data_IF_655058895922
#
_entry.id   IF_655058895922
#
_cell.length_a   1.000
_cell.length_b   1.000
_cell.length_c   1.000
_cell.angle_alpha   90.00
_cell.angle_beta   90.00
_cell.angle_gamma   90.00
#
_symmetry.space_group_name_H-M   'P 1'
#
loop_
_entity.id
_entity.type
_entity.pdbx_description
1 polymer ?
#
# COMPACT_ATOMS: atom_id res chain seq x y z
N UNK A 1 -1.20 -19.39 27.25
CA UNK A 1 -1.90 -18.14 26.48
C UNK A 1 -3.20 -18.49 26.19
N UNK A 2 -4.00 -17.98 26.59
CA UNK A 2 -5.73 -17.69 26.18
C UNK A 2 -5.83 -17.68 24.94
N UNK A 3 -7.03 -17.75 24.15
CA UNK A 3 -6.90 -17.90 22.68
C UNK A 3 -6.94 -16.59 22.15
N UNK A 4 -7.94 -15.82 22.85
CA UNK A 4 -8.18 -14.40 22.80
C UNK A 4 -6.92 -13.46 22.72
N UNK A 5 -5.67 -13.83 23.40
CA UNK A 5 -4.44 -12.98 23.15
C UNK A 5 -3.46 -13.41 22.01
N UNK A 6 -3.99 -14.58 21.32
CA UNK A 6 -3.87 -15.31 20.01
C UNK A 6 -4.06 -14.50 19.00
N UNK A 7 -5.55 -13.92 19.12
CA UNK A 7 -6.42 -13.36 18.25
C UNK A 7 -6.14 -11.61 18.11
N UNK A 8 -5.55 -11.43 19.63
CA UNK A 8 -5.37 -10.01 19.58
C UNK A 8 -4.19 -9.61 18.92
N UNK A 9 -3.06 -10.77 19.13
CA UNK A 9 -1.70 -10.83 18.53
C UNK A 9 -1.54 -10.90 16.92
N UNK A 10 -2.92 -11.57 16.39
CA UNK A 10 -2.86 -11.13 14.73
C UNK A 10 -3.36 -10.80 14.27
N UNK A 11 -4.85 -9.71 14.57
CA UNK A 11 -4.92 -8.16 14.60
C UNK A 11 -3.71 -7.70 14.56
N UNK A 12 -2.73 -7.24 15.65
CA UNK A 12 -1.74 -6.52 15.49
C UNK A 12 -0.53 -6.96 14.67
N UNK A 13 -0.47 -8.56 14.39
CA UNK A 13 -0.12 -7.98 13.03
C UNK A 13 -0.31 -7.67 11.98
N UNK A 14 -1.42 -8.27 11.27
CA UNK A 14 -2.43 -7.64 10.41
C UNK A 14 -2.20 -5.84 10.38
N UNK A 15 -2.40 -5.03 10.77
CA UNK A 15 -2.44 -4.07 11.40
C UNK A 15 -0.85 -3.63 10.93
N UNK A 16 -0.07 -3.95 11.41
CA UNK A 16 1.11 -3.57 11.49
C UNK A 16 1.90 -3.84 9.87
N UNK A 17 1.26 -4.88 9.27
CA UNK A 17 1.91 -5.38 7.86
C UNK A 17 0.99 -4.40 6.80
N UNK A 18 -0.32 -3.67 7.36
CA UNK A 18 -1.18 -2.99 6.42
C UNK A 18 -0.36 -1.75 6.47
N UNK A 19 0.07 -1.24 7.76
CA UNK A 19 0.73 0.66 7.81
C UNK A 19 1.96 0.09 7.01
N UNK A 20 2.95 -0.97 7.26
CA UNK A 20 3.98 -1.23 6.33
C UNK A 20 3.59 -0.89 4.94
N UNK A 21 2.93 -1.60 4.21
CA UNK A 21 1.73 -1.28 2.62
C UNK A 21 1.72 0.16 2.36
N UNK A 22 1.32 0.61 3.40
CA UNK A 22 0.46 2.03 3.41
C UNK A 22 2.13 2.77 2.94
N UNK A 23 2.98 3.20 4.07
CA UNK A 23 4.02 3.78 3.75
C UNK A 23 5.03 3.30 2.87
N UNK A 24 4.55 2.60 2.33
CA UNK A 24 5.56 2.18 0.62
C UNK A 24 4.93 2.78 -0.06
N UNK A 25 3.46 2.24 -0.30
CA UNK A 25 2.54 3.44 -1.14
C UNK A 25 2.62 4.80 -1.07
N UNK A 26 3.01 5.42 0.11
CA UNK A 26 3.24 6.94 -0.11
C UNK A 26 3.96 7.20 -0.54
N UNK A 27 5.46 6.45 -0.24
CA UNK A 27 6.90 6.37 -1.01
C UNK A 27 6.56 6.21 -2.49
N UNK A 28 6.03 5.14 -2.90
CA UNK A 28 5.74 5.29 -4.19
C UNK A 28 4.88 6.67 -5.22
N UNK A 29 3.82 7.14 -4.37
CA UNK A 29 3.45 8.29 -4.90
C UNK A 29 4.21 9.18 -4.48
N UNK A 30 5.27 9.53 -3.83
CA UNK A 30 6.35 10.68 -3.69
C UNK A 30 7.11 10.46 -5.06
N UNK A 31 7.84 9.23 -5.25
CA UNK A 31 8.58 9.20 -6.25
C UNK A 31 8.11 9.59 -7.75
N UNK A 32 6.42 9.38 -7.88
CA UNK A 32 5.71 9.42 -8.85
C UNK A 32 5.99 11.24 -8.82
N UNK A 33 5.31 11.96 -7.74
CA UNK A 33 5.58 13.69 -7.48
C UNK A 33 6.91 13.85 -8.12
N UNK A 34 8.40 13.55 -7.77
CA UNK A 34 9.92 13.70 -7.79
C UNK A 34 9.75 13.85 -9.51
N UNK A 35 9.56 12.28 -9.61
CA UNK A 35 9.70 12.35 -11.10
C UNK A 35 8.93 12.96 -12.38
N UNK A 36 7.47 13.05 -12.23
CA UNK A 36 6.47 14.50 -12.36
C UNK A 36 7.59 15.78 -12.54
N UNK A 37 8.05 16.30 -11.72
CA UNK A 37 8.50 17.48 -10.96
C UNK A 37 10.08 17.59 -12.13
N UNK A 38 10.43 16.48 -12.57
CA UNK A 38 11.68 16.33 -13.30
C UNK A 38 11.55 16.18 -14.95
N UNK A 39 10.34 15.29 -14.97
CA UNK A 39 10.42 15.73 -16.64
C UNK A 39 9.20 16.92 -17.12
N UNK A 40 8.59 17.65 -16.15
CA UNK A 40 8.20 18.97 -16.56
C UNK A 40 9.25 20.11 -17.37
N UNK A 41 10.43 19.70 -16.91
CA UNK A 41 11.53 20.21 -17.65
C UNK A 41 11.82 20.17 -18.86
N UNK A 42 11.23 19.05 -19.54
CA UNK A 42 11.60 18.52 -20.45
C UNK A 42 10.69 18.46 -21.71
N UNK A 43 10.74 19.25 -22.40
CA UNK A 43 9.91 20.13 -23.60
C UNK A 43 9.42 19.04 -24.33
N UNK A 44 8.19 18.19 -24.50
CA UNK A 44 7.87 16.72 -25.64
C UNK A 44 7.55 15.49 -24.77
N UNK A 45 8.61 15.48 -23.47
CA UNK A 45 7.52 13.99 -22.58
C UNK A 45 6.38 14.04 -22.08
N UNK A 46 5.72 12.95 -22.84
CA UNK A 46 4.64 12.69 -21.81
C UNK A 46 4.78 11.66 -20.77
N UNK A 47 4.49 12.25 -19.62
CA UNK A 47 4.37 11.94 -17.96
C UNK A 47 4.11 10.44 -17.86
N UNK A 48 2.97 10.08 -18.55
CA UNK A 48 2.52 8.92 -18.02
C UNK A 48 2.95 7.59 -19.27
N UNK A 49 3.74 8.28 -20.11
CA UNK A 49 4.43 7.09 -20.88
C UNK A 49 5.95 7.07 -20.27
N UNK A 50 6.40 7.72 -19.06
CA UNK A 50 7.71 7.60 -18.39
C UNK A 50 7.99 6.31 -17.67
N UNK A 51 8.55 5.45 -17.72
CA UNK A 51 9.05 4.07 -17.60
C UNK A 51 8.64 4.22 -15.61
N UNK A 52 9.61 4.79 -15.11
CA UNK A 52 9.12 4.75 -13.61
C UNK A 52 7.65 5.23 -13.03
N UNK A 53 7.29 6.16 -13.82
CA UNK A 53 6.06 6.39 -13.23
C UNK A 53 5.18 5.08 -13.56
N UNK A 54 4.88 4.57 -14.76
CA UNK A 54 4.21 3.21 -14.94
C UNK A 54 4.57 2.16 -14.20
N UNK A 55 5.68 1.67 -13.48
CA UNK A 55 6.15 0.53 -12.98
C UNK A 55 5.39 1.46 -11.65
N UNK A 56 5.69 2.49 -11.14
CA UNK A 56 4.67 3.14 -9.36
C UNK A 56 3.68 2.28 -9.48
N UNK A 57 3.07 2.95 -10.23
CA UNK A 57 1.48 2.95 -10.83
C UNK A 57 1.06 1.96 -10.52
N UNK A 58 1.75 0.64 -11.75
CA UNK A 58 1.33 -0.84 -11.38
C UNK A 58 1.86 -1.26 -9.64
N UNK A 59 2.51 -0.50 -9.25
CA UNK A 59 3.02 -1.21 -7.92
C UNK A 59 1.72 -0.48 -6.93
N UNK A 60 1.52 0.40 -7.09
CA UNK A 60 0.79 1.55 -5.98
C UNK A 60 -0.78 0.54 -6.14
N UNK A 61 -1.35 -0.30 -7.28
CA UNK A 61 -2.55 -1.27 -7.95
C UNK A 61 -2.51 -2.18 -7.03
N UNK A 62 -1.44 -3.27 -6.79
CA UNK A 62 -1.10 -3.74 -6.37
C UNK A 62 -0.66 -3.49 -4.69
N UNK A 63 -0.28 -2.69 -4.23
CA UNK A 63 -0.22 -2.59 -2.54
C UNK A 63 -1.88 -1.91 -2.52
N UNK A 64 -2.91 -1.30 -2.88
CA UNK A 64 -3.71 -0.98 -2.55
C UNK A 64 -4.79 -2.38 -2.52
N UNK A 65 -4.65 -3.38 -3.75
CA UNK A 65 -5.25 -4.89 -3.98
C UNK A 65 -5.07 -5.32 -1.83
N UNK A 66 -3.53 -5.23 -1.72
CA UNK A 66 -3.00 -6.11 -0.88
C UNK A 66 -3.31 -5.42 0.93
N UNK A 67 -3.61 -3.70 0.34
CA UNK A 67 -3.86 -3.50 1.67
C UNK A 67 -5.68 -3.58 1.91
N UNK A 68 -6.31 -3.51 0.84
CA UNK A 68 -8.16 -3.75 0.84
C UNK A 68 -8.11 -5.51 1.90
N UNK A 69 -7.30 -6.53 1.02
CA UNK A 69 -7.11 -8.06 1.19
C UNK A 69 -6.91 -7.60 3.34
N UNK A 70 -5.82 -7.15 3.28
CA UNK A 70 -5.56 -6.96 4.89
C UNK A 70 -7.04 -6.41 5.66
N UNK A 71 -7.00 -4.98 5.24
CA UNK A 71 -8.61 -4.55 5.88
C UNK A 71 -9.61 -5.80 5.99
N UNK A 72 -10.03 -6.40 4.80
CA UNK A 72 -10.95 -7.88 4.88
C UNK A 72 -10.53 -9.10 5.86
N UNK A 73 -9.30 -9.10 6.23
CA UNK A 73 -8.89 -10.33 7.18
C UNK A 73 -9.16 -9.84 8.75
N UNK A 74 -8.68 -8.38 8.64
CA UNK A 74 -9.50 -7.71 9.92
C UNK A 74 -10.73 -8.02 10.22
N UNK A 75 -11.35 -7.46 9.19
CA UNK A 75 -12.80 -7.81 9.63
C UNK A 75 -13.27 -8.77 10.27
N UNK A 76 -12.60 -9.89 9.31
CA UNK A 76 -13.16 -11.50 9.48
C UNK A 76 -12.63 -11.53 10.70
N UNK A 77 -11.36 -11.46 11.52
CA UNK A 77 -11.37 -12.15 12.40
C UNK A 77 -11.46 -11.17 13.12
N UNK A 78 -11.79 -9.89 13.39
CA UNK A 78 -12.75 -9.75 14.37
C UNK A 78 -14.57 -9.86 14.85
N UNK A 79 -15.49 -10.28 13.70
CA UNK A 79 -16.12 -11.02 13.84
C UNK A 79 -16.19 -12.31 14.41
N UNK A 80 -15.31 -12.59 13.95
CA UNK A 80 -15.16 -14.17 14.87
C UNK A 80 -15.35 -14.30 16.77
N UNK A 81 -14.95 -12.84 16.95
CA UNK A 81 -14.72 -12.91 18.56
C UNK A 81 -16.22 -12.23 18.93
N UNK A 82 -16.87 -11.59 18.14
CA UNK A 82 -18.63 -11.22 18.40
C UNK A 82 -19.38 -11.65 18.78
#
# INVERSE_FOLDING_TARGET
MSERVKIEFSVIKLVSDRDKKEKERAEKLRLIGERVFEVKEQQDKNVLKDKIITSAISEIEKLDSEIEDINKKVSEVSKVEG
#
